data_IF_464444379981
#
_entry.id   IF_464444379981
#
_cell.length_a   1.000
_cell.length_b   1.000
_cell.length_c   1.000
_cell.angle_alpha   90.00
_cell.angle_beta   90.00
_cell.angle_gamma   90.00
#
_symmetry.space_group_name_H-M   'P 1'
#
loop_
_entity.id
_entity.type
_entity.pdbx_description
1 polymer ?
#
# COMPACT_ATOMS: atom_id res chain seq x y z
N UNK A 1 -3.94 2.33 -19.28
CA UNK A 1 -3.35 3.81 -19.12
C UNK A 1 -1.87 4.08 -19.90
N UNK A 2 -0.82 3.41 -19.93
CA UNK A 2 -0.37 4.13 -21.22
C UNK A 2 -0.24 4.60 -22.13
N UNK A 3 -1.51 4.04 -23.07
CA UNK A 3 -1.57 4.42 -24.23
C UNK A 3 -2.84 5.92 -24.09
N UNK A 4 -3.38 6.00 -22.68
CA UNK A 4 -3.93 6.98 -23.19
C UNK A 4 -3.28 8.40 -22.11
N UNK A 5 -2.79 8.20 -21.34
CA UNK A 5 -1.80 8.95 -20.61
C UNK A 5 -0.01 8.47 -20.79
N UNK A 6 0.82 8.84 -21.92
CA UNK A 6 2.04 7.92 -21.77
C UNK A 6 2.86 8.60 -20.98
N UNK A 7 2.90 9.63 -21.15
CA UNK A 7 3.62 10.74 -20.17
C UNK A 7 3.12 10.47 -18.35
N UNK A 8 1.97 10.55 -18.00
CA UNK A 8 1.81 9.68 -16.46
C UNK A 8 2.01 8.18 -15.84
N UNK A 9 2.30 7.49 -17.17
CA UNK A 9 2.18 6.23 -16.96
C UNK A 9 3.81 5.52 -17.77
N UNK A 10 4.65 6.30 -17.94
CA UNK A 10 5.60 5.71 -18.62
C UNK A 10 6.52 4.79 -17.93
N UNK A 11 6.90 5.14 -16.45
CA UNK A 11 7.68 4.84 -15.54
C UNK A 11 7.61 3.72 -14.21
N UNK A 12 6.04 3.78 -14.43
CA UNK A 12 5.23 3.33 -13.06
C UNK A 12 6.19 1.67 -13.35
N UNK A 13 5.85 0.44 -14.06
CA UNK A 13 6.35 -0.84 -13.96
C UNK A 13 7.44 -1.05 -15.22
N UNK A 14 8.01 -1.88 -15.02
CA UNK A 14 8.81 -2.11 -16.07
C UNK A 14 8.49 -2.59 -17.15
N UNK A 15 8.90 -2.53 -18.68
CA UNK A 15 8.50 -3.03 -20.01
C UNK A 15 7.43 -4.57 -19.89
N UNK A 16 6.49 -5.13 -20.11
CA UNK A 16 5.64 -6.11 -19.49
C UNK A 16 4.65 -6.26 -20.58
N UNK A 17 4.93 -7.77 -21.16
CA UNK A 17 4.07 -8.71 -21.66
C UNK A 17 3.49 -9.91 -21.34
N UNK A 18 2.27 -10.09 -21.33
CA UNK A 18 1.08 -11.80 -21.52
C UNK A 18 1.40 -12.78 -22.30
N UNK A 19 2.83 -13.26 -22.22
CA UNK A 19 2.88 -14.40 -23.06
C UNK A 19 1.74 -15.54 -23.40
N UNK A 20 0.75 -15.47 -22.46
CA UNK A 20 -0.84 -16.26 -22.40
C UNK A 20 -1.36 -15.57 -24.07
N UNK A 21 -1.81 -14.58 -24.19
CA UNK A 21 -1.68 -13.94 -25.39
C UNK A 21 -0.51 -13.89 -26.96
N UNK A 22 -1.12 -14.50 -28.01
CA UNK A 22 -0.82 -14.70 -28.94
C UNK A 22 0.49 -13.39 -29.52
N UNK A 23 -0.97 -12.29 -29.37
CA UNK A 23 -0.03 -11.23 -29.96
C UNK A 23 0.81 -10.55 -29.13
N UNK A 24 0.96 -10.12 -27.59
CA UNK A 24 1.98 -9.85 -26.62
C UNK A 24 3.01 -10.73 -26.67
N UNK A 25 2.76 -12.41 -26.97
CA UNK A 25 3.57 -12.91 -26.87
C UNK A 25 4.81 -12.64 -28.29
N UNK A 26 4.46 -12.17 -29.41
CA UNK A 26 4.88 -12.44 -30.20
C UNK A 26 5.94 -11.01 -30.35
N UNK A 27 4.70 -9.77 -29.67
CA UNK A 27 6.37 -8.25 -29.83
C UNK A 27 7.15 -8.79 -28.57
N UNK A 28 6.91 -9.70 -27.23
CA UNK A 28 7.76 -9.90 -26.73
C UNK A 28 8.93 -10.71 -27.33
N UNK A 29 8.77 -11.58 -27.84
CA UNK A 29 9.61 -12.10 -28.76
C UNK A 29 10.98 -11.33 -29.62
N UNK A 30 10.26 -10.57 -30.44
CA UNK A 30 10.50 -9.25 -31.42
C UNK A 30 11.45 -8.36 -30.38
N UNK A 31 11.43 -7.96 -29.41
CA UNK A 31 11.91 -7.33 -28.35
C UNK A 31 13.11 -7.95 -28.07
N UNK A 32 12.57 -9.17 -27.35
CA UNK A 32 13.85 -9.88 -26.76
C UNK A 32 14.93 -10.97 -27.91
N UNK A 33 14.78 -11.16 -29.20
CA UNK A 33 15.54 -10.88 -30.47
C UNK A 33 16.10 -10.11 -30.42
N UNK A 34 15.69 -8.75 -30.49
CA UNK A 34 16.28 -7.50 -31.32
C UNK A 34 16.93 -6.65 -30.61
N UNK A 35 17.18 -7.14 -28.61
CA UNK A 35 17.93 -6.24 -27.56
C UNK A 35 18.27 -7.77 -26.75
N UNK A 36 19.52 -8.21 -27.92
CA UNK A 36 20.32 -9.45 -27.46
C UNK A 36 20.92 -9.97 -25.74
N UNK A 37 21.27 -8.74 -25.28
CA UNK A 37 22.05 -8.57 -23.53
C UNK A 37 21.06 -8.15 -22.95
N UNK A 38 19.96 -7.93 -23.49
CA UNK A 38 18.75 -7.16 -22.13
C UNK A 38 18.12 -8.44 -21.51
N UNK A 39 18.45 -8.51 -19.84
CA UNK A 39 17.75 -9.27 -19.49
C UNK A 39 16.45 -9.08 -19.40
N UNK A 40 15.69 -10.35 -19.25
CA UNK A 40 14.02 -10.48 -18.80
C UNK A 40 13.62 -11.24 -17.24
N UNK A 41 12.72 -10.89 -16.98
CA UNK A 41 12.43 -12.39 -15.43
C UNK A 41 10.95 -12.63 -16.65
N UNK A 42 10.83 -14.03 -16.01
CA UNK A 42 9.83 -14.53 -16.78
C UNK A 42 8.90 -14.93 -15.34
N UNK A 43 8.01 -14.32 -14.82
CA UNK A 43 7.24 -15.08 -14.17
C UNK A 43 5.89 -15.79 -14.48
N UNK A 44 5.82 -17.06 -14.10
CA UNK A 44 5.13 -18.04 -14.29
C UNK A 44 3.39 -17.30 -13.98
N UNK A 45 2.03 -17.26 -14.46
CA UNK A 45 1.26 -16.98 -14.26
C UNK A 45 0.19 -17.42 -12.70
N UNK A 46 0.29 -18.83 -12.73
CA UNK A 46 -0.08 -19.26 -11.35
C UNK A 46 1.11 -19.88 -10.26
N UNK A 47 2.05 -19.15 -10.05
CA UNK A 47 3.16 -19.25 -8.94
C UNK A 47 3.09 -18.06 -8.74
N UNK A 48 3.12 -18.21 -7.40
CA UNK A 48 3.44 -16.74 -5.77
C UNK A 48 4.88 -17.45 -4.88
N UNK A 49 5.44 -17.34 -4.48
CA UNK A 49 6.40 -16.96 -3.59
C UNK A 49 7.77 -17.12 -4.40
N UNK A 50 8.04 -16.95 -5.36
CA UNK A 50 9.05 -16.45 -6.55
C UNK A 50 9.15 -18.24 -6.86
N UNK A 51 8.05 -18.80 -7.13
CA UNK A 51 8.37 -20.18 -7.80
C UNK A 51 8.49 -20.22 -9.09
N UNK A 52 9.11 -20.84 -9.69
CA UNK A 52 9.55 -21.16 -11.18
C UNK A 52 9.97 -19.65 -12.14
N UNK A 53 10.40 -19.07 -11.14
CA UNK A 53 10.40 -17.26 -11.80
C UNK A 53 11.87 -17.34 -12.84
N UNK A 54 11.99 -17.18 -13.88
CA UNK A 54 13.90 -16.91 -14.41
C UNK A 54 14.30 -16.02 -14.63
N UNK A 55 15.59 -16.09 -14.82
CA UNK A 55 15.88 -14.61 -15.78
C UNK A 55 16.73 -15.44 -16.83
N UNK A 56 15.98 -14.49 -18.61
CA UNK A 56 16.95 -15.28 -19.35
C UNK A 56 17.46 -13.75 -20.55
N UNK A 57 17.88 -14.24 -21.23
CA UNK A 57 18.48 -13.10 -22.68
C UNK A 57 18.68 -13.95 -23.81
N UNK A 58 18.53 -13.43 -24.80
CA UNK A 58 18.39 -14.09 -25.98
C UNK A 58 19.97 -14.63 -25.98
N UNK A 59 21.25 -14.13 -25.43
CA UNK A 59 22.55 -14.55 -25.89
C UNK A 59 22.76 -15.82 -24.81
N UNK A 60 21.81 -15.37 -23.67
CA UNK A 60 21.76 -16.55 -22.69
C UNK A 60 20.67 -18.31 -23.32
N UNK A 61 19.53 -17.60 -23.99
CA UNK A 61 18.59 -18.42 -24.02
C UNK A 61 17.71 -18.42 -25.25
N UNK A 62 18.33 -18.80 -26.73
CA UNK A 62 18.08 -17.75 -27.78
C UNK A 62 16.79 -18.09 -28.28
N UNK A 63 16.50 -19.38 -27.77
CA UNK A 63 14.74 -19.77 -28.02
C UNK A 63 14.19 -20.02 -26.83
N UNK A 64 13.49 -19.10 -26.02
CA UNK A 64 12.78 -19.27 -24.64
C UNK A 64 11.31 -19.88 -24.80
N UNK A 65 11.37 -21.46 -23.88
CA UNK A 65 10.58 -22.30 -24.21
C UNK A 65 9.00 -21.94 -23.66
N UNK A 66 8.30 -20.66 -24.98
CA UNK A 66 7.24 -20.27 -24.05
C UNK A 66 5.99 -21.04 -24.70
N UNK A 67 5.62 -21.90 -24.44
CA UNK A 67 4.30 -22.83 -24.73
C UNK A 67 2.72 -22.32 -24.69
N UNK A 68 2.07 -22.32 -24.79
CA UNK A 68 0.42 -21.75 -24.75
C UNK A 68 -0.10 -22.46 -23.27
N UNK A 69 0.65 -23.44 -23.14
CA UNK A 69 0.32 -23.93 -21.42
C UNK A 69 1.21 -24.19 -20.23
N UNK A 70 1.88 -22.80 -20.55
CA UNK A 70 3.27 -22.64 -19.66
C UNK A 70 3.17 -20.74 -20.18
N UNK A 71 1.86 -19.96 -19.51
CA UNK A 71 2.46 -18.88 -20.10
C UNK A 71 3.04 -18.01 -18.63
N UNK A 72 3.42 -16.80 -19.21
CA UNK A 72 3.89 -16.33 -18.08
C UNK A 72 3.96 -14.68 -18.33
N UNK A 73 4.14 -14.02 -17.55
CA UNK A 73 4.10 -12.50 -17.44
C UNK A 73 6.03 -12.04 -17.55
N UNK A 74 5.70 -12.05 -18.83
CA UNK A 74 7.85 -11.83 -19.24
C UNK A 74 7.98 -10.16 -18.95
N UNK A 75 9.07 -9.70 -18.59
CA UNK A 75 8.83 -8.20 -18.22
C UNK A 75 10.60 -8.23 -18.02
N UNK A 76 10.55 -6.91 -18.45
CA UNK A 76 12.11 -6.04 -18.70
C UNK A 76 12.63 -5.96 -17.31
N UNK A 77 13.71 -7.05 -17.20
CA UNK A 77 14.80 -7.06 -15.80
C UNK A 77 15.14 -5.70 -15.32
N UNK A 78 15.05 -5.25 -13.92
CA UNK A 78 15.80 -4.42 -13.83
C UNK A 78 17.20 -4.47 -13.21
N UNK A 79 18.00 -4.23 -14.28
CA UNK A 79 19.26 -4.49 -14.58
C UNK A 79 20.33 -3.69 -13.09
N UNK A 80 20.45 -2.38 -13.01
CA UNK A 80 20.69 -0.97 -12.32
C UNK A 80 19.46 -1.25 -10.93
N UNK A 81 19.63 -1.94 -10.02
CA UNK A 81 19.10 -1.72 -9.19
C UNK A 81 19.71 -0.78 -7.77
N UNK A 82 19.11 -0.31 -6.82
CA UNK A 82 19.74 0.12 -5.61
C UNK A 82 20.20 -1.13 -4.81
N UNK A 83 21.53 -0.90 -4.03
CA UNK A 83 22.38 -1.87 -3.64
C UNK A 83 22.66 -0.75 -2.11
N UNK A 84 22.39 -1.95 -1.00
CA UNK A 84 22.86 -1.59 0.45
C UNK A 84 23.92 -2.90 0.59
N UNK A 85 24.89 -2.36 0.88
CA UNK A 85 26.07 -3.58 1.01
C UNK A 85 26.65 -4.40 0.07
N UNK A 86 25.97 -3.87 -1.57
CA UNK A 86 25.93 -4.72 -2.40
C UNK A 86 24.87 -6.32 -2.45
N UNK A 87 23.96 -5.97 -1.79
CA UNK A 87 22.65 -6.99 -1.95
C UNK A 87 21.71 -5.89 -2.90
N UNK A 88 20.74 -6.60 -3.10
CA UNK A 88 19.59 -6.71 -3.43
C UNK A 88 18.39 -6.22 -2.84
N UNK A 89 17.56 -5.28 -2.54
CA UNK A 89 16.41 -5.69 -1.69
C UNK A 89 15.10 -4.84 -2.51
N UNK A 90 13.77 -5.10 -1.77
CA UNK A 90 12.82 -4.60 -1.94
C UNK A 90 12.00 -4.54 -1.10
N UNK A 91 11.22 -2.69 -1.15
CA UNK A 91 10.22 -2.41 -0.37
C UNK A 91 8.89 -3.37 -0.13
N UNK A 92 8.26 -3.48 0.93
CA UNK A 92 6.92 -4.04 1.04
C UNK A 92 6.13 -2.52 1.89
N UNK A 93 5.41 -2.16 0.59
CA UNK A 93 4.96 -0.85 1.40
C UNK A 93 3.14 -1.46 1.85
N UNK A 94 2.65 -0.89 2.85
CA UNK A 94 1.39 -0.94 3.15
C UNK A 94 0.52 -0.07 2.74
N UNK A 95 -0.45 -0.15 1.97
CA UNK A 95 -1.24 0.63 1.44
C UNK A 95 -3.17 0.37 1.87
N UNK A 96 -3.72 1.33 2.64
CA UNK A 96 -4.96 1.39 2.94
C UNK A 96 -6.01 1.28 2.10
N UNK A 97 -7.03 0.75 1.31
CA UNK A 97 -7.84 1.87 0.91
C UNK A 97 -9.21 1.42 1.72
N UNK A 98 -9.35 3.05 2.26
CA UNK A 98 -10.78 2.26 2.80
C UNK A 98 -12.51 2.87 1.54
N UNK A 99 -12.27 3.38 0.65
CA UNK A 99 -12.98 3.71 -0.27
C UNK A 99 -12.58 3.72 -1.85
N UNK A 100 -13.15 3.15 -2.24
CA UNK A 100 -12.68 3.98 -3.72
C UNK A 100 -13.91 5.01 -4.62
N UNK A 101 -14.81 5.30 -3.96
CA UNK A 101 -16.01 6.44 -4.25
C UNK A 101 -16.39 7.28 -3.13
N UNK A 102 -15.81 8.26 -2.31
CA UNK A 102 -15.04 8.66 -3.68
C UNK A 102 -13.05 7.94 -2.90
N UNK A 103 -12.34 8.03 -3.91
CA UNK A 103 -11.15 7.14 -3.57
C UNK A 103 -10.32 7.78 -2.39
N UNK A 104 -10.37 6.97 -1.35
CA UNK A 104 -9.36 7.33 -0.29
C UNK A 104 -8.33 6.23 0.41
N UNK A 105 -6.89 6.72 0.41
CA UNK A 105 -5.49 6.46 0.37
C UNK A 105 -5.22 6.55 1.11
N UNK A 106 -4.29 5.33 2.32
CA UNK A 106 -3.40 5.84 3.23
C UNK A 106 -2.60 4.81 3.39
N UNK A 107 -1.00 5.58 3.25
CA UNK A 107 0.19 4.86 3.38
C UNK A 107 0.70 4.80 4.37
N UNK A 108 0.79 3.27 4.78
CA UNK A 108 1.80 3.11 6.45
C UNK A 108 2.91 3.60 6.81
N UNK A 109 3.24 4.12 7.98
CA UNK A 109 4.97 4.92 7.88
C UNK A 109 5.94 4.00 7.61
N UNK A 110 5.45 2.87 7.74
CA UNK A 110 6.64 1.62 8.10
C UNK A 110 6.04 0.61 7.27
N UNK A 111 7.25 -0.20 6.82
CA UNK A 111 6.71 -1.40 5.73
C UNK A 111 7.85 -2.48 6.20
N UNK A 112 8.25 -3.37 5.38
CA UNK A 112 9.21 -4.19 5.40
C UNK A 112 11.02 -4.02 3.89
N UNK A 113 11.62 -4.12 4.37
CA UNK A 113 12.94 -3.96 3.53
C UNK A 113 13.05 -5.58 3.15
N UNK A 114 13.19 -6.40 2.23
CA UNK A 114 13.51 -7.61 2.16
C UNK A 114 14.81 -7.83 0.81
N UNK A 115 15.62 -8.23 1.94
CA UNK A 115 17.34 -8.65 1.05
C UNK A 115 17.42 -9.63 0.87
N UNK A 116 18.23 -9.90 -0.84
CA UNK A 116 18.77 -10.93 -1.07
C UNK A 116 19.72 -11.64 0.05
N UNK A 117 20.56 -12.79 -0.08
CA UNK A 117 21.35 -12.96 0.68
C UNK A 117 22.72 -12.99 0.04
N UNK A 118 22.71 -12.68 -1.30
CA UNK A 118 23.74 -12.71 -1.60
C UNK A 118 23.85 -11.47 -2.87
N UNK A 119 25.49 -11.14 -2.75
CA UNK A 119 26.05 -9.86 -3.63
C UNK A 119 25.06 -9.96 -4.91
N UNK A 120 24.68 -8.80 -5.02
CA UNK A 120 24.07 -8.42 -6.50
C UNK A 120 25.27 -8.45 -7.82
N UNK A 121 24.83 -9.20 -8.79
CA UNK A 121 25.65 -9.66 -10.16
C UNK A 121 25.10 -9.76 -11.24
N UNK A 122 25.12 -9.05 -12.14
CA UNK A 122 24.97 -9.56 -13.54
C UNK A 122 25.54 -10.49 -14.85
N UNK A 123 26.66 -11.16 -13.86
CA UNK A 123 27.48 -12.36 -14.94
C UNK A 123 26.25 -12.69 -14.65
N UNK A 124 26.80 -14.23 -16.55
CA UNK A 124 26.32 -15.12 -16.76
C UNK A 124 26.38 -16.06 -15.75
N UNK A 125 26.81 -16.35 -14.52
CA UNK A 125 26.62 -17.28 -13.43
C UNK A 125 25.94 -16.97 -12.63
N UNK A 126 26.04 -15.85 -12.36
CA UNK A 126 25.38 -15.34 -10.78
C UNK A 126 23.59 -15.00 -11.14
N UNK A 127 23.15 -14.77 -13.07
CA UNK A 127 21.84 -14.65 -12.89
C UNK A 127 21.08 -15.62 -12.75
N UNK A 128 21.66 -17.41 -12.94
CA UNK A 128 21.43 -18.55 -12.27
C UNK A 128 20.98 -18.35 -10.84
N UNK A 129 21.62 -17.81 -10.32
CA UNK A 129 21.48 -17.91 -9.01
C UNK A 129 20.04 -17.29 -7.91
N UNK A 130 19.28 -17.15 -7.87
CA UNK A 130 17.90 -16.89 -7.03
C UNK A 130 18.72 -15.98 -6.00
N UNK A 131 18.91 -16.38 -5.38
CA UNK A 131 20.02 -15.66 -4.02
C UNK A 131 20.40 -14.00 -4.22
N UNK A 132 20.60 -13.77 -5.24
CA UNK A 132 20.88 -12.18 -5.13
C UNK A 132 20.28 -11.49 -6.26
N UNK A 133 18.86 -12.13 -6.92
CA UNK A 133 18.00 -11.82 -8.14
C UNK A 133 16.97 -11.50 -7.15
N UNK A 134 16.21 -12.90 -6.55
CA UNK A 134 14.65 -12.46 -6.11
C UNK A 134 15.10 -12.46 -4.54
N UNK A 135 14.05 -11.25 -4.39
CA UNK A 135 14.00 -10.65 -2.66
C UNK A 135 13.24 -11.61 -1.93
N UNK A 136 12.34 -12.30 -2.30
CA UNK A 136 11.43 -13.14 -1.98
C UNK A 136 11.92 -13.61 -0.41
N UNK A 137 10.99 -13.46 0.71
CA UNK A 137 11.60 -13.92 1.88
C UNK A 137 11.59 -15.60 1.92
N UNK A 138 10.52 -16.68 1.05
CA UNK A 138 10.16 -17.62 1.01
C UNK A 138 11.83 -18.21 0.35
N UNK A 139 12.54 -17.49 -0.34
CA UNK A 139 13.29 -17.83 -1.37
C UNK A 139 14.63 -17.87 -0.68
N UNK A 140 15.26 -16.49 0.01
CA UNK A 140 16.14 -16.03 0.43
C UNK A 140 16.57 -17.05 1.95
N UNK A 141 15.21 -17.38 2.74
CA UNK A 141 15.28 -17.89 3.83
C UNK A 141 16.00 -19.78 3.79
N UNK A 142 15.71 -19.84 2.68
CA UNK A 142 16.34 -21.07 2.02
C UNK A 142 18.09 -21.27 2.32
N UNK A 143 18.84 -19.81 2.21
CA UNK A 143 19.81 -19.54 2.21
C UNK A 143 20.20 -19.88 3.51
N UNK A 144 20.30 -20.72 4.52
CA UNK A 144 20.13 -20.75 5.69
C UNK A 144 21.84 -20.21 6.68
N UNK A 145 22.78 -20.53 5.74
CA UNK A 145 23.95 -19.86 6.30
C UNK A 145 24.38 -18.41 5.57
N UNK A 146 23.32 -17.51 4.91
CA UNK A 146 23.71 -16.25 5.10
C UNK A 146 22.44 -15.57 5.49
N UNK A 147 21.13 -15.91 5.56
CA UNK A 147 19.61 -15.59 6.19
C UNK A 147 20.20 -15.43 7.29
N UNK A 148 19.88 -13.93 8.41
CA UNK A 148 20.31 -13.46 9.15
C UNK A 148 18.62 -12.55 9.52
N UNK A 149 18.01 -13.80 10.55
CA UNK A 149 17.18 -12.44 10.94
C UNK A 149 16.93 -11.77 11.76
N UNK A 150 16.07 -10.51 11.59
CA UNK A 150 16.33 -9.53 12.49
C UNK A 150 15.52 -9.70 13.83
N UNK A 151 16.36 -9.46 14.89
CA UNK A 151 15.63 -9.69 16.31
C UNK A 151 15.24 -8.84 16.93
N UNK A 152 15.74 -7.37 16.20
CA UNK A 152 15.73 -6.02 16.53
C UNK A 152 14.56 -6.12 17.00
N UNK A 153 13.78 -5.54 18.60
CA UNK A 153 12.50 -5.09 19.32
C UNK A 153 12.26 -3.70 19.06
N UNK A 154 13.49 -2.72 18.81
CA UNK A 154 13.66 -1.47 19.77
C UNK A 154 13.62 -0.63 17.59
N UNK A 155 13.00 0.77 17.96
CA UNK A 155 13.39 1.35 16.66
C UNK A 155 14.89 1.35 16.12
N UNK A 156 16.08 1.59 16.72
CA UNK A 156 17.15 2.19 16.94
C UNK A 156 18.16 1.31 16.08
N UNK A 157 18.48 -0.32 16.09
CA UNK A 157 19.36 -0.60 15.80
C UNK A 157 18.96 -1.10 14.28
N UNK A 158 19.49 -0.36 13.02
CA UNK A 158 19.38 -0.81 12.13
C UNK A 158 20.10 -2.19 12.32
N UNK A 159 19.58 -3.53 12.27
CA UNK A 159 20.31 -4.88 12.21
C UNK A 159 21.01 -5.05 10.50
N UNK A 160 22.18 -4.18 10.93
CA UNK A 160 22.91 -3.62 9.41
C UNK A 160 23.09 -5.34 8.40
N UNK A 161 23.46 -6.52 9.51
CA UNK A 161 23.34 -7.84 8.62
C UNK A 161 22.41 -8.48 8.40
N UNK A 162 21.28 -8.45 9.13
CA UNK A 162 20.25 -8.87 9.16
C UNK A 162 19.29 -8.60 7.73
N UNK A 163 18.96 -9.70 7.25
CA UNK A 163 18.03 -9.96 5.66
C UNK A 163 16.87 -9.33 5.55
N UNK A 164 16.30 -8.61 6.44
CA UNK A 164 15.03 -7.88 6.68
C UNK A 164 15.34 -6.73 7.40
N UNK A 165 14.65 -5.16 7.17
CA UNK A 165 14.55 -4.22 8.00
C UNK A 165 13.41 -3.46 7.62
N UNK A 166 12.98 -2.81 8.85
CA UNK A 166 11.81 -1.69 8.57
C UNK A 166 12.02 -0.55 7.26
N UNK A 167 11.02 -0.31 7.43
CA UNK A 167 11.23 1.07 6.42
C UNK A 167 12.20 2.08 6.52
N UNK A 168 12.09 2.31 8.11
CA UNK A 168 12.89 3.22 9.41
C UNK A 168 14.39 3.17 8.38
N UNK A 169 14.98 2.36 7.34
CA UNK A 169 15.82 1.96 7.10
C UNK A 169 16.24 3.77 5.81
N UNK A 170 15.09 4.52 5.69
CA UNK A 170 14.89 5.71 5.33
C UNK A 170 15.76 6.81 6.19
N UNK A 171 15.87 6.62 7.49
CA UNK A 171 16.84 7.06 8.48
C UNK A 171 18.16 6.96 7.82
N UNK A 172 18.61 5.67 7.62
CA UNK A 172 20.06 5.41 7.48
C UNK A 172 20.66 5.70 6.29
N UNK A 173 19.47 5.97 5.35
CA UNK A 173 19.72 6.64 3.73
C UNK A 173 19.97 8.24 3.91
N UNK A 174 19.34 8.77 4.92
CA UNK A 174 19.36 10.27 5.07
C UNK A 174 21.12 10.18 6.15
N UNK A 175 21.65 9.67 6.73
CA UNK A 175 22.91 9.42 7.32
C UNK A 175 23.66 9.38 6.50
N UNK A 176 23.48 8.18 5.49
CA UNK A 176 24.32 8.47 4.25
C UNK A 176 24.56 9.41 3.12
N UNK A 177 23.60 10.45 3.41
CA UNK A 177 23.89 11.70 2.75
C UNK A 177 23.00 11.93 1.45
N UNK A 178 21.71 10.61 1.42
CA UNK A 178 20.79 10.33 0.20
C UNK A 178 19.27 11.54 0.97
N UNK A 179 19.30 12.47 1.46
CA UNK A 179 18.53 13.42 2.06
C UNK A 179 17.07 13.87 0.83
N UNK A 180 17.96 14.26 -0.10
CA UNK A 180 17.25 15.07 -1.41
C UNK A 180 16.76 13.82 -2.33
N UNK A 181 17.20 12.73 -2.50
CA UNK A 181 16.70 11.73 -3.28
C UNK A 181 15.98 11.03 -2.62
N UNK A 182 16.23 10.79 -1.24
CA UNK A 182 14.96 10.71 -0.25
C UNK A 182 13.79 11.45 -0.27
N UNK A 183 13.69 12.36 -0.60
CA UNK A 183 12.23 13.28 -0.48
C UNK A 183 11.93 13.31 -2.23
N UNK A 184 12.63 13.05 -2.70
CA UNK A 184 11.82 12.76 -4.47
C UNK A 184 11.92 11.39 -4.57
N UNK A 185 12.23 10.17 -3.76
CA UNK A 185 11.39 8.96 -3.72
C UNK A 185 10.55 8.75 -2.85
N UNK A 186 9.98 9.34 -1.97
CA UNK A 186 8.86 9.58 -1.17
C UNK A 186 7.27 10.13 -1.98
N UNK A 187 7.56 11.33 -3.07
CA UNK A 187 6.85 11.49 -3.63
C UNK A 187 6.36 11.25 -4.74
N UNK A 188 7.46 10.54 -5.50
CA UNK A 188 7.55 9.64 -6.73
C UNK A 188 6.87 8.29 -6.27
N UNK A 189 7.07 7.48 -4.94
CA UNK A 189 6.18 6.64 -4.13
C UNK A 189 4.60 6.74 -4.16
N UNK A 190 4.26 7.37 -3.67
CA UNK A 190 3.06 7.97 -3.57
C UNK A 190 2.30 8.14 -4.32
N UNK A 191 2.91 9.04 -5.64
CA UNK A 191 2.17 9.15 -7.09
C UNK A 191 2.23 7.85 -8.01
N UNK A 192 3.03 6.87 -7.27
CA UNK A 192 3.10 5.65 -8.37
C UNK A 192 2.26 5.01 -7.48
N UNK A 193 2.03 4.62 -6.19
CA UNK A 193 0.73 4.08 -5.60
C UNK A 193 -0.83 5.18 -6.11
N UNK A 194 -0.43 5.88 -5.99
CA UNK A 194 -1.80 6.43 -6.56
C UNK A 194 -2.47 6.57 -8.28
N UNK A 195 -1.71 6.47 -8.88
CA UNK A 195 -1.80 6.01 -10.29
C UNK A 195 -1.69 4.67 -10.40
N UNK A 196 -1.36 3.71 -9.58
CA UNK A 196 -1.59 2.10 -9.70
C UNK A 196 -3.20 2.26 -9.50
N UNK A 197 -3.82 2.71 -8.49
CA UNK A 197 -5.23 2.27 -7.92
C UNK A 197 -6.03 3.60 -8.46
N UNK A 198 -5.99 4.26 -9.18
CA UNK A 198 -6.72 5.22 -10.55
C UNK A 198 -6.61 4.37 -11.63
N UNK A 199 -5.65 3.60 -11.86
CA UNK A 199 -5.75 2.71 -13.24
C UNK A 199 -6.88 1.47 -13.09
N UNK A 200 -7.43 1.26 -11.70
CA UNK A 200 -8.62 0.07 -11.82
C UNK A 200 -9.54 1.12 -10.88
N UNK A 201 -9.63 2.04 -10.68
CA UNK A 201 -10.40 2.86 -9.77
C UNK A 201 -11.89 2.52 -10.58
N UNK A 202 -12.66 2.96 -12.15
CA UNK A 202 -13.31 2.81 -12.36
C UNK A 202 -14.16 1.50 -12.00
N UNK A 203 -13.24 0.03 -12.28
CA UNK A 203 -13.63 -0.89 -12.33
C UNK A 203 -14.18 -1.30 -10.85
N UNK A 204 -13.24 -1.42 -9.85
CA UNK A 204 -13.84 -1.18 -8.53
C UNK A 204 -15.02 -0.27 -7.80
N UNK A 205 -15.12 0.79 -8.00
CA UNK A 205 -15.90 2.05 -7.92
C UNK A 205 -17.51 1.42 -8.38
N UNK A 206 -17.64 0.66 -9.35
CA UNK A 206 -18.47 0.30 -9.86
C UNK A 206 -19.49 -0.99 -9.28
N UNK A 207 -18.25 -1.88 -8.28
CA UNK A 207 -18.24 -2.94 -7.03
C UNK A 207 -18.28 -2.65 -5.84
N UNK A 208 -17.77 -1.84 -5.84
CA UNK A 208 -17.43 -1.50 -3.94
C UNK A 208 -19.08 -0.87 -3.59
N UNK A 209 -18.93 -1.40 -2.18
CA UNK A 209 -19.77 -0.82 -1.20
C UNK A 209 -19.15 0.40 -0.88
N UNK A 210 -19.76 1.24 -0.08
CA UNK A 210 -19.00 1.84 0.89
C UNK A 210 -18.81 1.44 2.28
N UNK A 211 -19.16 0.26 2.73
CA UNK A 211 -18.45 -0.32 3.79
C UNK A 211 -17.12 -1.61 3.60
N UNK A 212 -16.53 -1.48 2.50
CA UNK A 212 -15.67 -2.57 2.19
C UNK A 212 -14.09 -1.36 2.26
N UNK A 213 -13.15 -2.44 3.02
CA UNK A 213 -12.13 -2.02 2.71
C UNK A 213 -10.79 -2.94 2.44
N UNK A 214 -9.86 -2.34 2.00
CA UNK A 214 -8.63 -3.63 1.63
C UNK A 214 -7.27 -2.80 2.24
N UNK A 215 -6.26 -3.53 2.44
CA UNK A 215 -4.90 -3.80 3.04
C UNK A 215 -4.25 -4.22 1.61
N UNK A 216 -3.78 -3.66 0.68
CA UNK A 216 -2.47 -3.58 -0.18
C UNK A 216 -0.68 -3.85 0.15
N UNK A 217 -0.10 -5.54 0.15
CA UNK A 217 1.07 -5.30 0.22
C UNK A 217 1.71 -4.70 -1.17
N UNK A 218 2.20 -3.79 -1.59
CA UNK A 218 2.87 -2.88 -2.76
C UNK A 218 4.28 -3.64 -3.07
N UNK A 219 4.56 -3.62 -3.80
CA UNK A 219 6.13 -4.72 -3.91
C UNK A 219 6.78 -3.69 -4.45
N UNK A 220 7.68 -2.80 -4.16
CA UNK A 220 8.70 -1.86 -5.06
C UNK A 220 9.87 -1.54 -5.00
N UNK A 221 10.77 -2.03 -5.96
CA UNK A 221 12.10 -1.83 -6.16
C UNK A 221 12.46 -0.24 -6.31
N UNK A 222 13.67 -0.50 -5.99
CA UNK A 222 14.34 1.36 -6.03
C UNK A 222 15.20 1.11 -7.10
N UNK A 223 15.15 1.44 -8.19
CA UNK A 223 16.37 1.79 -9.68
C UNK A 223 17.47 2.88 -9.55
N UNK A 224 18.26 2.46 -9.80
CA UNK A 224 19.27 3.62 -9.51
C UNK A 224 19.80 4.56 -8.32
N UNK A 225 20.92 5.29 -8.49
CA UNK A 225 21.37 5.99 -7.32
C UNK A 225 20.52 7.22 -6.60
N UNK A 226 19.68 7.55 -7.91
CA UNK A 226 18.50 8.62 -7.59
C UNK A 226 17.54 8.37 -7.09
N UNK A 227 17.71 6.93 -6.68
CA UNK A 227 16.22 6.23 -5.74
C UNK A 227 15.06 6.30 -6.75
N UNK A 228 14.58 5.73 -7.75
CA UNK A 228 13.41 5.68 -8.59
C UNK A 228 12.90 4.48 -8.23
N UNK A 229 11.09 4.77 -7.81
CA UNK A 229 10.48 3.83 -7.26
C UNK A 229 10.28 3.07 -8.61
N UNK A 230 10.32 1.79 -8.54
CA UNK A 230 10.04 0.56 -10.13
C UNK A 230 9.30 -0.09 -9.01
N UNK A 231 7.24 -0.19 -9.55
CA UNK A 231 6.29 -1.24 -9.15
C UNK A 231 6.73 -2.57 -9.59
N UNK A 232 6.78 -3.52 -9.05
CA UNK A 232 6.93 -5.12 -8.99
C UNK A 232 5.77 -5.86 -9.28
N UNK A 233 5.06 -5.99 -8.29
CA UNK A 233 3.49 -6.15 -7.86
C UNK A 233 2.62 -5.66 -6.97
N UNK A 234 1.46 -5.79 -6.96
CA UNK A 234 0.81 -5.09 -5.37
C UNK A 234 -0.13 -6.93 -5.24
N UNK A 235 -0.02 -6.70 -3.99
CA UNK A 235 -0.44 -8.30 -3.46
C UNK A 235 -2.03 -7.54 -2.60
N UNK A 236 -3.22 -8.48 -2.86
CA UNK A 236 -4.69 -8.20 -2.25
C UNK A 236 -4.27 -8.76 -0.64
N UNK A 237 -3.78 -9.64 -0.62
CA UNK A 237 -3.53 -10.61 0.85
C UNK A 237 -1.92 -10.58 1.27
N UNK A 238 -1.34 -8.78 1.38
CA UNK A 238 -0.37 -9.62 2.20
C UNK A 238 -0.14 -10.43 3.58
N UNK A 239 1.10 -11.02 3.51
CA UNK A 239 1.63 -12.18 4.22
C UNK A 239 1.27 -11.00 5.69
N UNK A 240 0.34 -11.49 6.48
CA UNK A 240 0.70 -10.90 7.96
C UNK A 240 1.32 -12.02 9.49
N UNK A 241 1.76 -13.05 8.85
CA UNK A 241 2.24 -13.83 9.43
C UNK A 241 3.69 -13.02 9.68
N UNK A 242 4.02 -13.38 11.16
CA UNK A 242 5.27 -12.99 11.91
C UNK A 242 6.42 -13.89 11.86
N UNK A 243 7.99 -14.20 11.30
CA UNK A 243 9.07 -14.43 11.16
C UNK A 243 9.91 -14.06 12.01
N UNK A 244 10.29 -13.13 12.82
CA UNK A 244 10.49 -12.21 13.43
C UNK A 244 10.16 -11.40 14.77
N UNK A 245 10.80 -10.95 15.80
CA UNK A 245 9.95 -10.03 16.71
C UNK A 245 9.92 -8.82 15.69
N UNK A 246 10.76 -8.29 15.05
CA UNK A 246 10.59 -6.81 14.59
C UNK A 246 9.08 -6.81 13.31
N UNK A 247 9.25 -8.26 12.25
CA UNK A 247 7.70 -8.31 11.59
C UNK A 247 6.36 -8.47 12.66
N UNK A 248 7.04 -8.76 14.02
CA UNK A 248 5.46 -8.81 14.92
C UNK A 248 5.29 -7.23 15.18
N UNK A 249 5.86 -6.43 15.48
CA UNK A 249 5.83 -5.18 15.84
C UNK A 249 5.08 -4.22 14.55
N UNK A 250 5.72 -4.19 13.49
CA UNK A 250 5.54 -3.56 12.31
C UNK A 250 3.92 -4.01 12.63
N UNK A 251 3.64 -5.21 12.15
CA UNK A 251 2.50 -5.93 11.37
C UNK A 251 1.00 -5.87 13.04
N UNK A 252 1.49 -5.88 13.86
CA UNK A 252 1.19 -5.60 15.32
C UNK A 252 0.02 -3.82 14.71
N UNK A 253 1.31 -3.20 15.00
CA UNK A 253 0.37 -1.77 15.18
C UNK A 253 -0.09 -1.90 13.57
N UNK A 254 0.19 -2.20 12.34
CA UNK A 254 -0.56 -1.95 10.83
C UNK A 254 -2.09 -2.44 10.73
N UNK A 255 -1.87 -3.71 11.76
CA UNK A 255 -3.38 -3.77 11.82
C UNK A 255 -4.20 -2.88 12.83
N UNK A 256 -3.55 -2.85 13.77
CA UNK A 256 -4.35 -2.35 14.92
C UNK A 256 -5.07 -0.59 14.52
N UNK A 257 -4.15 -0.26 13.91
CA UNK A 257 -3.88 1.06 13.04
C UNK A 257 -5.41 1.06 12.06
N UNK A 258 -4.96 -0.42 11.33
CA UNK A 258 -6.28 -0.43 10.04
C UNK A 258 -7.92 -0.42 10.33
N UNK A 259 -8.07 -1.23 11.43
CA UNK A 259 -9.00 -1.19 12.31
C UNK A 259 -9.42 0.14 13.10
N UNK A 260 -8.65 1.06 13.74
CA UNK A 260 -8.82 2.32 13.93
C UNK A 260 -9.42 3.33 12.98
N UNK A 261 -8.75 3.00 11.96
CA UNK A 261 -8.99 3.56 10.68
C UNK A 261 -10.31 3.66 10.21
N UNK A 262 -10.59 2.38 10.05
CA UNK A 262 -11.87 1.79 8.78
C UNK A 262 -12.86 1.98 10.77
N UNK A 263 -12.73 2.22 11.67
CA UNK A 263 -13.70 2.72 12.98
C UNK A 263 -14.12 1.53 12.89
N UNK A 264 -13.86 0.16 12.75
CA UNK A 264 -14.85 -1.00 13.33
C UNK A 264 -15.27 -0.85 14.85
N UNK A 265 -16.53 -0.83 15.53
CA UNK A 265 -16.69 -0.49 16.60
C UNK A 265 -16.46 -1.60 17.32
N UNK A 266 -15.73 -1.81 18.69
CA UNK A 266 -15.94 -2.83 19.47
C UNK A 266 -17.19 -2.77 20.15
N UNK A 267 -17.79 -4.05 19.40
CA UNK A 267 -18.89 -4.13 20.00
C UNK A 267 -19.21 -5.38 20.92
N UNK A 268 -19.12 -5.15 21.76
CA UNK A 268 -19.19 -6.13 23.25
C UNK A 268 -20.47 -6.62 23.06
N UNK A 269 -20.54 -8.32 22.59
CA UNK A 269 -21.71 -9.11 21.98
C UNK A 269 -22.47 -9.62 23.29
N UNK A 270 -22.23 -9.91 24.45
CA UNK A 270 -22.45 -10.02 25.80
C UNK A 270 -23.45 -8.70 26.42
N UNK A 271 -22.21 -7.60 26.21
CA UNK A 271 -23.09 -6.58 26.45
C UNK A 271 -24.66 -5.67 26.40
N UNK A 272 -24.32 -6.35 24.82
CA UNK A 272 -25.63 -6.08 23.53
C UNK A 272 -26.42 -7.06 23.60
N UNK A 273 -26.05 -8.01 24.17
CA UNK A 273 -27.43 -9.21 24.21
C UNK A 273 -27.76 -8.75 25.68
N UNK A 274 -27.16 -8.39 26.51
CA UNK A 274 -27.54 -7.81 27.67
C UNK A 274 -28.69 -6.40 27.61
N UNK A 275 -28.37 -5.72 26.90
CA UNK A 275 -29.27 -4.49 26.37
C UNK A 275 -30.51 -4.75 25.50
N UNK A 276 -29.93 -5.71 24.74
CA UNK A 276 -31.20 -6.29 24.32
C UNK A 276 -32.23 -7.01 24.66
N UNK A 277 -32.00 -8.06 25.91
CA UNK A 277 -32.93 -8.73 26.86
C UNK A 277 -33.44 -8.14 27.48
N UNK A 278 -32.64 -7.05 28.40
CA UNK A 278 -33.17 -5.73 29.33
C UNK A 278 -34.39 -4.84 28.36
N UNK A 279 -33.67 -4.55 27.29
CA UNK A 279 -35.16 -3.87 26.34
C UNK A 279 -36.14 -5.16 26.06
N UNK A 280 -35.80 -6.15 25.76
CA UNK A 280 -37.14 -7.07 25.67
C UNK A 280 -37.84 -7.24 26.93
N UNK A 281 -37.18 -7.41 27.96
CA UNK A 281 -38.24 -7.39 29.36
C UNK A 281 -38.69 -6.38 29.71
N UNK A 282 -38.39 -4.98 29.21
CA UNK A 282 -39.08 -3.60 29.78
C UNK A 282 -39.99 -3.64 28.90
N UNK A 283 -40.16 -4.49 27.43
CA UNK A 283 -41.53 -4.14 26.65
C UNK A 283 -42.58 -5.21 26.97
N UNK A 284 -41.78 -6.61 27.60
CA UNK A 284 -42.77 -7.35 28.22
C UNK A 284 -43.68 -6.82 29.36
N UNK A 285 -42.61 -6.27 30.23
CA UNK A 285 -43.49 -6.23 31.49
C UNK A 285 -44.33 -4.88 31.54
N UNK A 286 -45.02 -4.44 30.36
CA UNK A 286 -45.95 -3.00 29.93
C UNK A 286 -45.23 -1.84 31.09
N UNK A 287 -44.01 -2.07 31.08
CA UNK A 287 -43.41 -0.59 32.07
C UNK A 287 -43.41 0.60 31.43
N UNK A 288 -44.20 1.81 31.29
CA UNK A 288 -44.48 2.30 30.62
C UNK A 288 -43.05 3.04 31.67
N UNK A 289 -42.29 4.06 30.59
CA UNK A 289 -41.06 4.55 31.02
C UNK A 289 -41.32 5.09 32.54
N UNK A 290 -41.13 5.29 33.75
CA UNK A 290 -40.89 6.19 34.65
C UNK A 290 -40.56 7.39 33.94
N UNK A 291 -40.99 8.43 34.42
CA UNK A 291 -40.66 9.76 33.64
C UNK A 291 -39.13 9.79 34.49
N UNK A 292 -37.95 9.65 34.30
CA UNK A 292 -36.94 9.85 34.51
C UNK A 292 -36.36 11.03 35.23
N UNK A 293 -36.27 11.15 36.74
CA UNK A 293 -35.08 11.62 37.39
C UNK A 293 -34.13 11.53 36.99
N UNK A 294 -33.44 12.79 37.28
CA UNK A 294 -32.53 13.35 36.27
C UNK A 294 -30.96 12.89 36.77
N UNK A 295 -31.08 11.97 36.90
CA UNK A 295 -29.50 11.63 37.55
C UNK A 295 -28.62 10.75 36.59
N UNK A 296 -28.95 9.48 36.11
CA UNK A 296 -28.25 8.74 35.20
C UNK A 296 -28.85 9.06 33.97
N UNK A 297 -29.59 9.71 33.51
CA UNK A 297 -29.94 10.05 32.02
C UNK A 297 -28.52 11.26 31.77
N UNK A 298 -28.09 12.00 32.18
CA UNK A 298 -27.46 12.72 32.08
C UNK A 298 -26.06 12.34 31.58
N UNK A 299 -25.51 11.48 31.32
CA UNK A 299 -24.01 10.33 31.03
C UNK A 299 -23.97 9.78 29.72
N UNK A 300 -25.70 9.85 29.83
CA UNK A 300 -25.56 9.20 27.66
C UNK A 300 -26.41 10.36 26.75
N UNK A 301 -26.95 11.06 27.40
CA UNK A 301 -27.20 13.00 27.12
C UNK A 301 -26.59 13.13 26.75
N UNK A 302 -25.85 13.68 28.09
CA UNK A 302 -23.97 14.44 27.92
C UNK A 302 -23.25 13.73 26.84
N UNK A 303 -23.43 12.51 26.82
CA UNK A 303 -22.79 11.42 25.80
C UNK A 303 -23.53 11.85 24.58
N UNK A 304 -24.45 11.74 23.97
CA UNK A 304 -25.23 11.98 22.81
C UNK A 304 -24.91 13.46 22.51
N UNK A 305 -25.06 14.73 23.66
CA UNK A 305 -25.16 16.18 23.38
C UNK A 305 -23.78 16.59 23.50
N UNK A 306 -22.71 15.84 24.29
CA UNK A 306 -21.03 16.12 23.51
C UNK A 306 -21.00 15.46 22.63
N UNK A 307 -21.10 14.40 21.99
CA UNK A 307 -21.23 14.11 20.45
C UNK A 307 -22.25 14.79 19.50
N UNK A 308 -23.23 15.17 19.84
CA UNK A 308 -23.52 16.30 19.16
C UNK A 308 -23.37 17.80 19.33
N UNK A 309 -22.59 18.33 20.08
CA UNK A 309 -21.87 19.53 20.74
C UNK A 309 -20.46 19.67 19.96
N UNK A 310 -20.18 18.05 19.68
CA UNK A 310 -18.85 17.58 19.63
C UNK A 310 -18.99 17.74 17.53
N UNK A 311 -20.51 16.94 17.10
CA UNK A 311 -20.55 17.56 15.75
C UNK A 311 -21.13 18.59 15.46
N UNK A 312 -21.60 20.04 16.26
CA UNK A 312 -21.89 21.21 16.05
C UNK A 312 -20.76 21.98 15.68
N UNK A 313 -19.35 21.34 16.83
CA UNK A 313 -18.06 22.52 17.07
C UNK A 313 -17.47 21.35 15.78
N UNK A 314 -17.29 20.56 15.20
CA UNK A 314 -16.62 20.25 14.08
C UNK A 314 -17.33 20.74 12.83
N UNK A 315 -18.77 21.03 13.07
CA UNK A 315 -19.48 21.61 11.74
C UNK A 315 -19.05 23.33 11.47
N UNK A 316 -19.07 23.56 12.72
CA UNK A 316 -18.85 25.49 13.09
C UNK A 316 -17.38 25.11 13.02
N UNK A 317 -16.52 24.57 13.08
CA UNK A 317 -14.50 24.37 12.98
C UNK A 317 -14.67 24.07 11.02
N UNK A 318 -15.30 23.53 10.71
CA UNK A 318 -15.58 23.44 9.48
C UNK A 318 -15.88 24.30 8.44
N UNK A 319 -16.88 25.06 8.85
CA UNK A 319 -17.11 26.44 8.33
C UNK A 319 -16.41 27.60 8.52
N UNK A 320 -15.24 28.14 9.78
CA UNK A 320 -14.84 28.46 9.75
C UNK A 320 -13.41 28.56 8.74
N UNK A 321 -12.48 26.92 8.71
CA UNK A 321 -12.01 26.66 7.90
C UNK A 321 -11.52 26.45 6.25
N UNK A 322 -12.89 26.55 6.02
CA UNK A 322 -12.98 26.11 4.74
C UNK A 322 -13.20 27.53 3.75
N UNK A 323 -12.33 27.96 3.42
CA UNK A 323 -12.18 29.06 2.18
C UNK A 323 -12.96 29.56 1.15
N UNK A 324 -14.09 30.27 1.31
CA UNK A 324 -15.01 30.41 0.39
C UNK A 324 -15.76 29.63 -0.22
N UNK A 325 -15.61 28.29 -0.38
CA UNK A 325 -16.48 27.42 -0.99
C UNK A 325 -17.86 27.27 -0.11
N UNK A 326 -19.22 27.57 -0.63
CA UNK A 326 -20.78 28.20 -0.22
C UNK A 326 -20.51 26.14 0.02
N UNK A 327 -20.80 26.31 1.40
CA UNK A 327 -21.12 25.13 2.39
C UNK A 327 -22.70 25.22 2.37
N UNK A 328 -23.44 26.10 1.95
CA UNK A 328 -24.41 26.18 1.58
C UNK A 328 -25.25 25.31 0.13
N UNK A 329 -24.45 24.65 -0.56
CA UNK A 329 -24.88 23.93 -2.02
C UNK A 329 -24.18 22.65 -1.61
N UNK A 330 -23.78 21.58 -0.06
CA UNK A 330 -23.44 20.55 0.12
C UNK A 330 -24.92 19.67 0.10
N UNK A 331 -25.07 18.50 0.00
CA UNK A 331 -26.04 17.89 0.27
C UNK A 331 -25.69 17.24 1.26
N UNK A 332 -26.87 16.41 2.28
CA UNK A 332 -26.56 15.92 3.43
C UNK A 332 -25.71 14.76 2.60
N UNK A 333 -26.15 14.34 2.43
CA UNK A 333 -24.88 13.03 1.69
C UNK A 333 -23.12 13.72 1.40
N UNK A 334 -23.37 14.87 0.92
CA UNK A 334 -21.39 15.39 0.63
C UNK A 334 -21.38 15.77 2.37
N UNK A 335 -22.17 16.02 3.28
CA UNK A 335 -21.65 16.86 4.41
C UNK A 335 -21.56 15.64 5.30
N UNK A 336 -21.99 14.27 5.25
CA UNK A 336 -21.62 12.80 5.57
C UNK A 336 -20.50 12.24 5.59
N UNK A 337 -20.46 12.41 3.88
CA UNK A 337 -18.42 11.90 3.25
C UNK A 337 -17.81 13.09 4.24
N UNK A 338 -17.72 14.24 3.76
CA UNK A 338 -16.73 14.74 4.63
C UNK A 338 -16.88 14.95 6.01
N UNK A 339 -17.54 14.59 7.05
CA UNK A 339 -17.36 14.23 8.12
C UNK A 339 -17.01 12.57 8.91
N UNK A 340 -17.39 11.34 7.39
CA UNK A 340 -16.76 10.32 7.58
C UNK A 340 -14.91 10.50 7.15
N UNK A 341 -14.50 11.43 6.26
CA UNK A 341 -13.41 11.38 5.62
C UNK A 341 -12.03 12.24 7.34
N UNK A 342 -13.12 12.86 7.47
CA UNK A 342 -12.07 13.49 8.92
C UNK A 342 -12.05 13.09 9.76
N UNK A 343 -13.21 12.23 10.37
CA UNK A 343 -13.04 11.17 11.08
C UNK A 343 -12.18 10.22 10.99
N UNK A 344 -11.82 9.46 9.22
CA UNK A 344 -11.09 8.85 9.26
C UNK A 344 -9.38 9.53 9.98
N UNK A 345 -8.80 10.51 9.26
CA UNK A 345 -8.29 11.13 9.17
C UNK A 345 -7.88 11.36 11.46
N UNK A 346 -8.63 11.61 11.91
CA UNK A 346 -8.65 12.21 12.87
C UNK A 346 -8.30 10.59 14.03
N UNK A 347 -8.45 9.14 12.81
CA UNK A 347 -8.03 7.94 13.67
C UNK A 347 -6.82 7.08 12.51
N UNK A 348 -6.04 7.59 12.49
CA UNK A 348 -5.05 6.95 10.91
C UNK A 348 -4.12 6.29 11.56
N UNK A 349 -3.67 6.72 13.07
CA UNK A 349 -2.57 6.64 13.10
C UNK A 349 -1.35 6.48 12.59
N UNK A 350 -0.71 5.66 12.49
CA UNK A 350 0.55 5.72 11.35
C UNK A 350 0.53 5.44 10.12
N UNK A 351 -1.05 5.13 9.83
CA UNK A 351 -1.45 5.92 8.76
C UNK A 351 -1.89 7.30 7.95
N UNK A 352 -0.93 7.61 6.81
CA UNK A 352 -1.14 8.96 6.41
C UNK A 352 -1.87 8.91 4.94
N UNK A 353 -2.82 9.93 5.03
CA UNK A 353 -3.46 9.98 3.89
C UNK A 353 -2.53 11.16 2.58
N UNK A 354 -2.90 10.82 1.97
CA UNK A 354 -1.71 11.89 1.24
C UNK A 354 -2.69 12.30 -0.66
N UNK A 355 -3.72 11.27 -0.72
CA UNK A 355 -4.33 11.99 -2.06
C UNK A 355 -4.57 13.42 -1.56
N UNK A 356 -5.48 13.71 -0.36
CA UNK A 356 -5.71 14.80 0.18
C UNK A 356 -4.80 16.11 0.07
N UNK A 357 -3.54 15.75 0.52
CA UNK A 357 -2.54 17.10 0.31
C UNK A 357 -2.46 17.55 -0.57
N UNK A 358 -2.14 16.84 -1.71
CA UNK A 358 -1.64 17.57 -3.49
C UNK A 358 -2.81 18.55 -3.78
N UNK A 359 -3.90 18.44 -2.97
CA UNK A 359 -4.50 19.70 -3.95
C UNK A 359 -4.54 21.03 -2.70
N UNK A 360 -3.64 21.23 -1.51
CA UNK A 360 -3.24 22.48 -1.23
C UNK A 360 -2.28 22.77 -1.44
N UNK A 361 -2.08 23.61 -2.37
CA UNK A 361 -0.31 24.39 -3.00
C UNK A 361 0.15 24.14 -4.32
N UNK A 362 -0.26 24.78 -5.40
CA UNK A 362 -0.19 25.37 -6.84
C UNK A 362 -1.19 25.23 -7.96
N UNK A 363 -1.45 25.86 -8.44
CA UNK A 363 -2.11 25.73 -9.73
C UNK A 363 -3.70 25.79 -10.52
N UNK A 364 -4.23 26.84 -9.81
CA UNK A 364 -5.34 27.14 -10.94
C UNK A 364 -4.75 28.14 -11.65
N UNK A 365 -4.29 28.23 -13.08
CA UNK A 365 -4.04 29.24 -13.93
C UNK A 365 -5.53 30.20 -14.28
N UNK A 366 -5.39 31.10 -13.29
CA UNK A 366 -6.67 31.79 -13.69
C UNK A 366 -7.20 32.28 -15.07
N UNK A 367 -8.32 31.82 -15.51
CA UNK A 367 -8.63 32.21 -16.82
C UNK A 367 -9.38 33.29 -16.48
N UNK A 368 -8.51 34.80 -16.61
CA UNK A 368 -9.29 35.79 -16.92
C UNK A 368 -9.08 36.54 -18.34
N UNK A 369 -10.07 36.19 -19.17
CA UNK A 369 -10.47 36.98 -20.29
C UNK A 369 -10.62 38.57 -20.15
N UNK A 370 -9.92 39.39 -20.60
CA UNK A 370 -10.12 40.04 -21.75
C UNK A 370 -9.28 40.49 -22.52
#
# INVERSE_FOLDING_TARGET
>A
MRKKNPNAYADIIPETYLTANDYYRQQFLTRFHGEPNVVWILKPLNLSCGRGIKLVSACTHPAPKLSKKKAYVAQRYVANPFLINGLKFDLRVYVAVTSYDPLRIYLFNDGLVRFCTEKYSTSKSALQNPFGHLTNYSINKKNAAAFQKNQDTQHDSHALSSSKWSLQMFKYLRDQGKAHELENFQQALEDLIVKTLIAVEDKLASTSSRNAFELYGFDVLIEGEYLKPCLLEVNVFPSLSSSSPMDKRIKTVLVSDLFQLVGIPFVDARREAQQLDKAKQDRLHGIKQPRQSSAGVTKTILRKENEAQRRRRTLEELQRSASSVTMSQLSDEDLQLVKEMEQELHRCGHLSAFFQQQKRLTNIPSSSTR
#
